data_IF_624817235327
#
_entry.id   IF_624817235327
#
_cell.length_a   1.000
_cell.length_b   1.000
_cell.length_c   1.000
_cell.angle_alpha   90.00
_cell.angle_beta   90.00
_cell.angle_gamma   90.00
#
_symmetry.space_group_name_H-M   'P 1'
#
loop_
_entity.id
_entity.type
_entity.pdbx_description
1 polymer ?
#
# COMPACT_ATOMS: atom_id res chain seq x y z
N UNK A 1 -7.86 -1.43 -41.44
CA UNK A 1 -7.76 -0.97 -39.87
C UNK A 1 -6.65 -0.61 -39.77
N UNK A 2 -6.12 0.39 -39.91
CA UNK A 2 -4.40 0.17 -39.32
C UNK A 2 -4.49 0.43 -37.22
N UNK A 3 -4.09 -0.97 -36.70
CA UNK A 3 -4.10 -0.53 -35.70
C UNK A 3 -3.71 0.48 -34.45
N UNK A 4 -4.21 1.43 -34.15
CA UNK A 4 -3.59 2.20 -32.91
C UNK A 4 -2.70 1.73 -32.10
N UNK A 5 -1.11 1.94 -32.43
CA UNK A 5 -0.27 1.32 -31.64
C UNK A 5 -0.07 2.50 -30.16
N UNK A 6 -0.35 2.41 -29.12
CA UNK A 6 -0.28 2.76 -28.33
C UNK A 6 0.91 3.56 -27.92
N UNK A 7 1.96 4.15 -29.02
CA UNK A 7 3.12 4.48 -28.65
C UNK A 7 3.64 4.42 -26.96
N UNK A 8 4.38 3.63 -26.88
CA UNK A 8 5.64 3.57 -26.06
C UNK A 8 5.06 3.71 -24.16
N UNK A 9 3.61 3.48 -23.81
CA UNK A 9 3.35 3.97 -23.15
C UNK A 9 2.89 2.08 -22.06
N UNK A 10 3.21 2.45 -20.60
CA UNK A 10 2.80 1.50 -19.91
C UNK A 10 1.79 0.61 -20.27
N UNK A 11 1.87 -0.70 -20.58
CA UNK A 11 0.96 -1.60 -20.77
C UNK A 11 -0.05 -2.36 -19.78
N UNK A 12 -0.64 -2.42 -19.77
CA UNK A 12 -1.68 -3.62 -18.65
C UNK A 12 -1.81 -4.74 -19.29
N UNK A 13 -1.47 -5.70 -18.55
CA UNK A 13 -1.44 -7.21 -18.68
C UNK A 13 -2.73 -7.57 -18.04
N UNK A 14 -3.26 -7.55 -16.96
CA UNK A 14 -3.92 -8.03 -16.03
C UNK A 14 -4.42 -7.00 -14.96
N UNK A 15 -5.84 -7.20 -14.47
CA UNK A 15 -6.44 -6.57 -13.42
C UNK A 15 -6.91 -7.46 -12.24
N UNK A 16 -6.90 -8.00 -10.79
CA UNK A 16 -7.32 -8.68 -10.18
C UNK A 16 -8.40 -7.50 -9.44
N UNK A 17 -9.75 -7.85 -9.01
CA UNK A 17 -10.55 -7.75 -7.70
C UNK A 17 -10.37 -8.69 -7.03
N UNK A 18 -10.36 -8.00 -5.65
CA UNK A 18 -10.10 -8.61 -4.63
C UNK A 18 -10.85 -7.88 -3.35
N UNK A 19 -11.76 -8.59 -2.71
CA UNK A 19 -12.94 -7.88 -1.56
C UNK A 19 -12.18 -8.63 -0.43
N UNK A 20 -11.56 -7.90 0.35
CA UNK A 20 -10.81 -8.49 1.77
C UNK A 20 -12.20 -8.04 3.11
N UNK A 21 -11.37 -8.58 4.00
CA UNK A 21 -12.66 -8.72 4.99
C UNK A 21 -11.65 -8.65 6.23
N UNK A 22 -12.00 -8.35 6.96
CA UNK A 22 -11.05 -8.09 8.73
C UNK A 22 -12.45 -8.31 9.37
N UNK A 23 -12.77 -9.46 9.67
CA UNK A 23 -13.93 -10.14 10.75
C UNK A 23 -12.93 -9.71 12.39
N UNK A 24 -12.13 -10.25 12.51
CA UNK A 24 -11.76 -10.08 14.00
C UNK A 24 -10.26 -9.49 13.99
N UNK A 25 -9.69 -8.59 14.33
CA UNK A 25 -8.02 -7.60 14.69
C UNK A 25 -7.26 -8.93 14.18
N UNK A 26 -6.68 -8.58 13.51
CA UNK A 26 -5.62 -9.70 12.60
C UNK A 26 -5.07 -9.57 11.52
N UNK A 27 -4.18 -10.37 11.13
CA UNK A 27 -3.62 -11.00 9.68
C UNK A 27 -3.86 -11.71 9.00
N UNK A 28 -4.37 -11.17 7.63
CA UNK A 28 -4.97 -12.69 7.00
C UNK A 28 -4.49 -12.58 5.56
N UNK A 29 -5.02 -13.67 4.80
CA UNK A 29 -4.26 -14.08 3.56
C UNK A 29 -5.46 -14.15 2.90
N UNK A 30 -5.16 -13.43 1.28
CA UNK A 30 -6.02 -14.10 0.11
C UNK A 30 -5.19 -14.52 -0.54
N UNK A 31 -5.89 -15.77 -1.51
CA UNK A 31 -5.03 -16.22 -2.87
C UNK A 31 -5.26 -15.32 -4.26
N UNK A 32 -4.27 -15.02 -4.72
CA UNK A 32 -4.62 -14.50 -6.24
C UNK A 32 -3.80 -15.31 -7.00
N UNK A 33 -4.14 -15.03 -8.42
CA UNK A 33 -3.51 -15.39 -9.49
C UNK A 33 -2.44 -15.08 -9.22
N UNK A 34 -1.19 -15.37 -10.15
CA UNK A 34 0.80 -15.38 -10.28
C UNK A 34 0.54 -13.81 -10.70
N UNK A 35 0.95 -13.31 -10.21
CA UNK A 35 1.56 -11.98 -10.99
C UNK A 35 3.34 -11.76 -10.82
N UNK A 36 3.70 -10.82 -11.75
CA UNK A 36 5.46 -10.17 -11.83
C UNK A 36 5.20 -8.92 -10.37
N UNK A 37 5.81 -9.77 -9.44
CA UNK A 37 5.97 -8.45 -8.26
C UNK A 37 6.83 -7.22 -9.25
N UNK A 38 7.65 -7.29 -9.98
CA UNK A 38 8.31 -6.40 -10.24
C UNK A 38 7.39 -4.80 -11.52
N UNK A 39 6.64 -5.52 -11.81
CA UNK A 39 5.46 -4.74 -12.58
C UNK A 39 4.11 -4.83 -11.72
N UNK A 40 4.15 -4.90 -11.00
CA UNK A 40 2.72 -5.03 -10.06
C UNK A 40 2.54 -3.83 -8.99
N UNK A 41 1.72 -3.43 -8.80
CA UNK A 41 1.34 -2.36 -7.76
C UNK A 41 -0.50 -2.32 -7.39
N UNK A 42 -0.69 -2.09 -5.98
CA UNK A 42 -2.08 -2.18 -5.65
C UNK A 42 -2.81 -0.68 -5.53
N UNK A 43 -3.78 -0.54 -5.95
CA UNK A 43 -5.06 0.48 -5.71
C UNK A 43 -5.61 -0.22 -4.86
N UNK A 44 -5.42 0.42 -3.39
CA UNK A 44 -7.13 -0.40 -2.15
C UNK A 44 -7.56 1.00 -2.36
N UNK A 45 -9.15 0.51 -1.95
CA UNK A 45 -9.91 1.79 -1.64
C UNK A 45 -10.72 0.59 -0.28
N UNK A 46 -9.98 1.33 1.33
CA UNK A 46 -10.88 1.03 2.17
C UNK A 46 -12.06 1.80 2.47
N UNK A 47 -12.78 0.96 3.04
CA UNK A 47 -14.30 1.04 3.76
C UNK A 47 -14.15 0.24 4.83
N UNK A 48 -15.97 0.96 5.88
CA UNK A 48 -15.94 0.00 7.27
C UNK A 48 -17.19 -0.55 6.54
N UNK A 49 -17.42 -1.47 7.32
CA UNK A 49 -18.80 -2.93 6.93
C UNK A 49 -19.77 -2.43 8.27
N UNK A 50 -19.47 -1.31 9.18
CA UNK A 50 -20.17 -1.07 10.65
C UNK A 50 -20.15 0.20 10.83
N UNK A 51 -21.49 1.26 11.05
CA UNK A 51 -20.68 2.65 11.37
C UNK A 51 -20.21 2.73 13.10
N UNK A 52 -18.92 2.44 13.38
CA UNK A 52 -17.84 2.52 14.35
C UNK A 52 -17.01 3.83 13.99
N UNK A 53 -17.01 4.42 15.08
CA UNK A 53 -15.90 5.74 14.90
C UNK A 53 -14.70 5.47 15.01
N UNK A 54 -14.29 5.19 14.28
CA UNK A 54 -12.71 4.61 14.38
C UNK A 54 -12.36 3.86 12.63
N UNK A 55 -11.68 5.02 11.84
CA UNK A 55 -11.01 4.19 10.69
C UNK A 55 -9.80 4.18 11.11
N UNK A 56 -9.22 2.22 11.51
CA UNK A 56 -8.06 2.30 12.26
C UNK A 56 -6.93 1.94 10.92
N UNK A 57 -7.16 1.97 9.74
CA UNK A 57 -6.38 1.81 8.41
C UNK A 57 -6.14 0.34 8.11
N UNK A 58 -6.16 0.11 6.80
CA UNK A 58 -6.14 -1.40 6.77
C UNK A 58 -4.37 -1.16 6.02
N UNK A 59 -3.79 -2.16 6.46
CA UNK A 59 -2.53 -2.52 5.72
C UNK A 59 -2.98 -3.68 4.55
N UNK A 60 -2.31 -3.48 3.64
CA UNK A 60 -2.53 -4.25 2.37
C UNK A 60 -1.16 -4.82 1.69
N UNK A 61 -0.61 -5.59 1.32
CA UNK A 61 0.60 -5.75 0.67
C UNK A 61 0.60 -7.32 0.17
N UNK A 62 0.95 -7.55 -1.13
CA UNK A 62 1.70 -8.70 -1.77
C UNK A 62 2.78 -9.24 -0.88
N UNK A 63 2.76 -10.60 -0.42
CA UNK A 63 3.67 -11.02 0.47
C UNK A 63 4.66 -11.98 -0.27
N UNK A 64 4.11 -12.18 -1.52
CA UNK A 64 4.19 -12.94 -2.62
C UNK A 64 3.77 -12.89 -3.97
N UNK A 65 4.13 -13.26 -5.18
CA UNK A 65 3.60 -13.68 -6.70
C UNK A 65 1.72 -13.91 -6.06
N UNK A 66 1.81 -15.03 -5.48
CA UNK A 66 0.19 -15.31 -5.40
C UNK A 66 -0.73 -15.28 -4.25
N UNK A 67 -0.22 -14.23 -3.17
CA UNK A 67 -0.62 -13.98 -2.02
C UNK A 67 -0.64 -12.45 -1.39
N UNK A 68 -2.01 -12.00 -1.23
CA UNK A 68 -1.86 -10.63 -0.82
C UNK A 68 -2.48 -11.08 0.78
N UNK A 69 -1.44 -9.79 1.12
CA UNK A 69 -1.55 -9.96 2.89
C UNK A 69 -2.49 -8.67 3.57
N UNK A 70 -3.37 -8.88 4.17
CA UNK A 70 -4.11 -7.58 4.55
C UNK A 70 -4.38 -8.06 6.37
N UNK A 71 -4.38 -6.40 6.93
CA UNK A 71 -4.09 -6.32 8.38
C UNK A 71 -4.53 -5.14 9.06
N UNK A 72 -5.49 -5.13 10.10
CA UNK A 72 -6.06 -4.14 10.20
C UNK A 72 -6.91 -5.08 11.82
N UNK A 73 -8.31 -3.79 12.34
CA UNK A 73 -9.11 -4.43 13.44
C UNK A 73 -10.30 -4.82 12.68
N UNK A 74 -10.87 -5.37 13.34
CA UNK A 74 -12.48 -5.45 13.15
C UNK A 74 -13.38 -4.87 12.35
N UNK A 75 -14.09 -5.81 11.53
CA UNK A 75 -14.79 -4.43 10.45
C UNK A 75 -14.38 -3.69 9.24
N UNK A 76 -12.91 -3.90 9.44
CA UNK A 76 -12.47 -3.11 8.30
C UNK A 76 -12.41 -3.96 7.05
N UNK A 77 -12.71 -3.34 5.89
CA UNK A 77 -12.41 -3.51 4.48
C UNK A 77 -11.88 -3.52 3.35
N UNK A 78 -11.32 -3.65 2.28
CA UNK A 78 -11.36 -3.27 1.46
C UNK A 78 -11.24 -3.88 -0.42
N UNK A 79 -11.62 -2.92 -1.16
CA UNK A 79 -11.92 -3.35 -2.37
C UNK A 79 -10.12 -3.37 -2.74
N UNK A 80 -9.89 -4.32 -3.24
CA UNK A 80 -8.04 -4.00 -3.51
C UNK A 80 -8.25 -4.51 -5.01
N UNK A 81 -7.46 -3.80 -6.00
CA UNK A 81 -7.12 -3.99 -7.39
C UNK A 81 -5.91 -4.28 -7.31
N UNK A 82 -5.12 -5.12 -7.85
CA UNK A 82 -4.13 -5.59 -8.19
C UNK A 82 -3.74 -5.10 -9.80
N UNK A 83 -2.82 -4.37 -9.58
CA UNK A 83 -2.85 -4.17 -11.59
C UNK A 83 -1.73 -4.69 -12.16
N UNK A 84 -1.19 -5.72 -12.88
CA UNK A 84 -0.32 -6.38 -13.64
C UNK A 84 -0.03 -5.66 -14.71
N UNK A 85 1.57 -4.97 -15.43
CA UNK A 85 1.62 -4.68 -16.45
C UNK A 85 2.92 -5.51 -16.69
N UNK A 86 2.53 -5.59 -18.85
CA UNK A 86 3.63 -6.46 -19.35
C UNK A 86 4.98 -5.61 -19.44
N UNK A 87 4.74 -4.32 -19.31
CA UNK A 87 6.04 -3.43 -19.50
C UNK A 87 5.25 -2.00 -18.93
N UNK A 88 7.03 -0.89 -19.28
CA UNK A 88 6.84 0.12 -18.69
C UNK A 88 6.25 0.60 -17.63
N UNK A 89 6.65 -0.52 -16.73
CA UNK A 89 6.69 0.16 -14.92
C UNK A 89 7.92 -0.65 -14.47
N UNK A 90 8.25 -0.41 -13.46
CA UNK A 90 8.98 -1.07 -12.46
C UNK A 90 8.57 -0.46 -10.93
N UNK A 91 8.53 -1.29 -9.87
CA UNK A 91 7.91 -1.57 -8.70
C UNK A 91 8.89 -2.33 -7.66
N UNK A 92 9.00 -1.01 -6.27
CA UNK A 92 9.79 -1.56 -5.17
C UNK A 92 8.58 -1.40 -4.52
N UNK A 93 8.99 -2.34 -3.30
CA UNK A 93 7.75 -2.44 -2.19
C UNK A 93 8.93 -2.54 -0.88
N UNK A 94 8.21 -2.39 0.09
CA UNK A 94 8.25 -3.20 1.49
C UNK A 94 7.24 -2.95 2.25
N UNK A 95 7.60 -3.45 3.65
CA UNK A 95 6.78 -2.93 4.82
C UNK A 95 7.69 -2.20 5.76
N UNK A 96 7.21 -2.15 6.78
CA UNK A 96 7.77 -1.70 7.92
C UNK A 96 7.00 -0.81 9.03
N UNK A 97 7.32 -0.15 9.97
CA UNK A 97 6.41 0.74 11.18
C UNK A 97 7.49 1.31 11.98
N UNK A 98 6.45 2.82 12.07
CA UNK A 98 7.08 4.09 12.85
C UNK A 98 6.71 3.77 14.35
N UNK A 99 7.82 3.82 14.95
CA UNK A 99 7.25 3.23 16.34
C UNK A 99 6.61 4.31 17.14
N UNK A 100 6.03 3.83 18.24
CA UNK A 100 5.45 4.86 19.24
C UNK A 100 6.08 5.76 19.38
N UNK A 101 6.06 6.67 20.06
CA UNK A 101 7.16 8.61 19.82
C UNK A 101 7.63 9.24 19.01
N UNK A 102 7.94 8.40 17.44
CA UNK A 102 8.27 8.77 16.17
C UNK A 102 6.68 9.12 15.53
N UNK A 103 7.09 9.98 14.80
CA UNK A 103 5.92 10.79 13.21
C UNK A 103 6.48 10.11 12.08
N UNK A 104 7.90 9.53 11.48
CA UNK A 104 8.01 9.07 10.30
C UNK A 104 9.53 8.11 10.78
N UNK A 105 9.62 7.70 9.48
CA UNK A 105 10.77 6.53 9.20
C UNK A 105 11.25 6.73 7.56
N UNK A 106 12.86 6.85 7.60
CA UNK A 106 13.50 6.85 6.48
C UNK A 106 13.50 5.74 6.05
N UNK A 107 13.29 5.58 4.64
CA UNK A 107 12.98 3.63 4.10
C UNK A 107 14.52 4.10 2.97
N UNK A 108 15.49 3.56 2.60
CA UNK A 108 16.19 3.61 1.61
C UNK A 108 15.96 2.60 0.85
N UNK A 109 15.99 3.20 -0.68
CA UNK A 109 15.51 2.56 -1.60
C UNK A 109 16.41 2.11 -2.88
N UNK A 110 16.30 1.75 -3.85
CA UNK A 110 17.14 1.25 -5.12
C UNK A 110 16.79 2.96 -5.70
N UNK A 111 17.81 3.71 -6.21
CA UNK A 111 17.84 4.37 -7.02
C UNK A 111 16.56 4.29 -8.00
N UNK A 112 15.88 5.62 -7.82
CA UNK A 112 14.71 5.93 -9.13
C UNK A 112 14.86 7.17 -9.54
N UNK A 113 14.11 7.78 -10.75
CA UNK A 113 13.63 9.06 -11.36
C UNK A 113 12.35 9.53 -10.27
N UNK A 114 12.58 10.59 -9.64
CA UNK A 114 11.64 11.23 -8.62
C UNK A 114 10.51 12.14 -9.80
N UNK A 115 10.96 12.54 -11.26
CA UNK A 115 10.39 12.91 -12.04
C UNK A 115 9.03 11.57 -12.85
N UNK A 116 8.89 10.75 -12.59
CA UNK A 116 8.97 9.54 -13.14
C UNK A 116 8.18 8.34 -12.43
N UNK A 117 8.13 8.87 -11.18
CA UNK A 117 7.98 7.90 -10.19
C UNK A 117 6.87 8.68 -8.96
N UNK A 118 5.91 7.71 -8.46
CA UNK A 118 5.31 7.92 -7.71
C UNK A 118 5.04 6.62 -6.55
N UNK A 119 4.55 7.25 -4.91
CA UNK A 119 4.23 6.15 -3.94
C UNK A 119 2.80 6.08 -4.26
N UNK A 120 2.75 4.42 -3.75
CA UNK A 120 1.54 3.83 -2.90
C UNK A 120 1.60 3.80 -1.64
N UNK A 121 0.59 3.81 -0.57
CA UNK A 121 0.68 3.51 0.36
C UNK A 121 -0.65 3.02 1.28
N UNK A 122 -0.13 1.64 1.79
CA UNK A 122 -1.18 1.72 2.87
C UNK A 122 -0.92 1.34 4.21
N UNK A 123 -1.63 1.33 5.50
CA UNK A 123 -1.22 1.07 6.83
C UNK A 123 -2.40 1.21 7.93
N UNK A 124 -1.67 1.11 9.27
CA UNK A 124 -3.07 0.65 10.09
C UNK A 124 -1.66 1.21 11.68
N UNK A 125 -2.85 1.53 12.22
CA UNK A 125 -2.18 1.53 14.00
C UNK A 125 -1.91 0.82 14.58
N UNK A 126 -1.05 0.11 15.39
CA UNK A 126 -0.82 -0.84 16.28
C UNK A 126 -1.51 -0.52 17.48
N UNK A 127 -2.34 -1.40 17.82
CA UNK A 127 -3.09 -0.91 18.92
C UNK A 127 -2.02 -1.21 20.43
N UNK A 128 -2.42 -0.06 21.20
CA UNK A 128 -2.17 0.14 22.22
C UNK A 128 -3.79 1.43 22.82
N UNK A 129 -4.27 -0.12 23.59
CA UNK A 129 -5.84 1.14 24.37
C UNK A 129 -5.87 2.02 24.71
N UNK A 130 -6.40 3.21 23.64
CA UNK A 130 -7.00 4.79 23.95
C UNK A 130 -7.79 5.23 23.19
N UNK A 131 -8.38 6.41 23.55
CA UNK A 131 -9.36 6.89 22.33
C UNK A 131 -8.46 7.60 20.81
N UNK A 132 -9.43 7.39 20.05
CA UNK A 132 -8.73 7.56 18.83
C UNK A 132 -9.44 8.79 18.13
N UNK A 133 -7.93 9.41 17.30
CA UNK A 133 -8.10 10.52 16.57
C UNK A 133 -7.50 10.19 15.09
N UNK A 134 -8.30 11.01 14.17
CA UNK A 134 -8.30 10.88 12.36
C UNK A 134 -6.65 10.83 12.10
N UNK A 135 -5.98 11.94 13.20
CA UNK A 135 -4.56 11.70 13.43
C UNK A 135 -3.88 10.88 13.33
N UNK A 136 -3.80 9.71 14.09
CA UNK A 136 -2.98 8.50 14.25
C UNK A 136 -2.87 7.88 12.91
N UNK A 137 -3.70 7.66 12.29
CA UNK A 137 -3.70 6.30 11.42
C UNK A 137 -3.65 7.04 9.91
N UNK A 138 -3.42 8.42 9.57
CA UNK A 138 -3.28 8.92 8.40
C UNK A 138 -1.99 8.95 8.25
N UNK A 139 -1.46 8.23 7.58
CA UNK A 139 0.53 8.64 7.05
C UNK A 139 0.12 9.09 5.62
N UNK A 140 1.36 9.52 5.24
CA UNK A 140 1.91 9.81 3.97
C UNK A 140 2.78 9.41 3.75
N UNK A 141 3.40 9.28 2.21
CA UNK A 141 4.80 9.03 1.53
C UNK A 141 4.83 9.91 0.75
N UNK A 142 6.48 9.78 0.83
CA UNK A 142 7.06 10.68 -0.91
C UNK A 142 8.45 10.60 -0.61
N UNK A 143 8.80 10.71 -1.85
CA UNK A 143 10.42 10.71 -2.41
C UNK A 143 11.20 11.75 -1.76
N UNK A 144 12.02 11.99 -1.12
CA UNK A 144 12.70 12.94 -0.76
C UNK A 144 14.48 13.24 -1.79
N UNK A 145 14.66 12.20 -1.69
CA UNK A 145 15.21 12.07 -3.15
C UNK A 145 15.62 10.57 -3.90
N UNK A 146 16.06 10.23 -4.89
CA UNK A 146 16.33 9.11 -5.60
C UNK A 146 16.54 7.73 -5.10
N UNK A 147 16.86 7.96 -3.89
CA UNK A 147 17.36 6.59 -2.72
C UNK A 147 17.13 7.10 -1.83
N UNK A 148 16.32 8.17 -1.17
CA UNK A 148 14.94 7.70 0.09
C UNK A 148 13.33 8.19 -0.32
N UNK A 149 13.01 6.80 0.62
CA UNK A 149 11.32 7.25 0.77
C UNK A 149 11.09 7.49 2.13
N UNK A 150 10.40 9.13 2.44
CA UNK A 150 9.82 9.04 3.73
C UNK A 150 8.46 8.70 4.08
N UNK A 151 8.20 7.84 4.76
CA UNK A 151 6.92 7.96 5.47
C UNK A 151 6.45 8.32 6.61
N UNK A 152 5.97 9.27 6.90
CA UNK A 152 5.31 10.34 7.68
C UNK A 152 3.62 10.23 8.09
N UNK A 153 3.37 10.50 9.39
CA UNK A 153 2.16 10.97 10.20
C UNK A 153 2.08 11.90 11.12
N UNK A 154 1.18 12.64 11.50
CA UNK A 154 1.13 13.49 11.91
C UNK A 154 0.68 13.16 14.05
N UNK A 155 0.55 12.52 14.24
CA UNK A 155 0.71 11.85 15.93
C UNK A 155 1.85 10.60 15.88
N UNK A 156 2.20 10.96 17.27
CA UNK A 156 3.39 9.96 17.24
C UNK A 156 2.82 8.65 18.55
N UNK A 157 1.40 8.99 19.23
CA UNK A 157 1.41 8.26 20.21
C UNK A 157 1.16 6.65 20.41
N UNK A 158 0.52 6.03 18.90
CA UNK A 158 0.43 4.61 18.67
C UNK A 158 1.59 4.43 17.74
N UNK A 159 2.23 3.19 17.77
CA UNK A 159 2.95 2.06 16.70
C UNK A 159 1.92 2.72 15.08
N UNK A 160 2.79 2.97 14.02
CA UNK A 160 1.78 2.65 12.88
C UNK A 160 2.63 1.67 11.53
N UNK A 161 2.14 0.66 11.36
CA UNK A 161 2.38 -0.48 10.88
C UNK A 161 2.02 0.06 9.11
N UNK A 162 2.93 -0.25 7.76
CA UNK A 162 2.98 0.61 6.67
C UNK A 162 3.77 -0.73 5.82
N UNK A 163 2.98 -0.39 4.43
CA UNK A 163 3.00 -1.22 3.30
C UNK A 163 3.43 -0.21 2.43
N UNK A 164 4.60 -0.45 1.34
CA UNK A 164 4.63 1.05 0.63
C UNK A 164 4.74 0.02 -0.84
N UNK A 165 4.54 0.94 -2.17
CA UNK A 165 5.23 0.70 -3.40
C UNK A 165 6.01 2.24 -3.94
N UNK A 166 7.08 2.06 -4.67
CA UNK A 166 7.49 3.06 -5.30
C UNK A 166 7.50 2.35 -6.76
N UNK A 167 6.14 3.25 -7.26
CA UNK A 167 6.18 2.90 -9.06
C UNK A 167 6.69 4.21 -9.81
N UNK A 168 7.54 3.51 -10.54
CA UNK A 168 8.34 3.90 -11.55
C UNK A 168 8.03 3.60 -13.15
N UNK A 169 7.73 4.66 -13.96
CA UNK A 169 7.51 4.57 -15.61
C UNK A 169 8.56 4.33 -16.11
N UNK A 170 8.67 3.38 -16.85
CA UNK A 170 10.31 2.87 -17.53
C UNK A 170 10.08 3.29 -18.89
#
# INVERSE_FOLDING_TARGET
MAGFDLLGGAQIKSIQRVNVQITSSGSYTASITAVDLGKTFLVIHPYLKVASEGYYGIRVYLSNSTTLVYEGFSYQSAYVYILEFASGISVQRGTGQIPAGATSANIAIAAVDPTKSFVTLSGKLVYAGSSYYGSQYMGYAYLTSSTNLLISRSDSTNAYDFAWEVVTLV
#
